data_IF_978241954946
#
_entry.id   IF_978241954946
#
_cell.length_a   1.000
_cell.length_b   1.000
_cell.length_c   1.000
_cell.angle_alpha   90.00
_cell.angle_beta   90.00
_cell.angle_gamma   90.00
#
_symmetry.space_group_name_H-M   'P 1'
#
loop_
_entity.id
_entity.type
_entity.pdbx_description
1 polymer ?
#
# COMPACT_ATOMS: atom_id res chain seq x y z
N UNK A 1 26.76 -25.42 -57.34
CA UNK A 1 26.12 -24.60 -56.13
C UNK A 1 26.28 -25.60 -54.83
N UNK A 2 26.83 -23.96 -53.79
CA UNK A 2 27.43 -24.72 -52.86
C UNK A 2 26.22 -24.01 -51.55
N UNK A 3 26.10 -25.31 -51.23
CA UNK A 3 24.98 -25.50 -50.08
C UNK A 3 26.19 -25.14 -48.49
N UNK A 4 25.60 -24.02 -47.85
CA UNK A 4 25.81 -23.26 -46.94
C UNK A 4 25.26 -23.84 -45.90
N UNK A 5 25.60 -24.90 -44.96
CA UNK A 5 24.81 -25.13 -43.79
C UNK A 5 24.74 -24.66 -42.48
N UNK A 6 23.37 -24.02 -42.46
CA UNK A 6 23.63 -23.21 -40.77
C UNK A 6 23.58 -23.48 -40.04
N UNK A 7 24.87 -24.13 -39.25
CA UNK A 7 25.21 -24.88 -38.17
C UNK A 7 24.59 -23.79 -36.84
N UNK A 8 23.49 -23.88 -36.19
CA UNK A 8 22.74 -23.70 -35.01
C UNK A 8 24.01 -23.64 -34.02
N UNK A 9 24.23 -23.24 -33.23
CA UNK A 9 24.84 -23.49 -32.15
C UNK A 9 23.58 -23.55 -31.35
N UNK A 10 23.41 -24.96 -30.32
CA UNK A 10 22.38 -25.27 -29.68
C UNK A 10 23.35 -24.83 -27.47
N UNK A 11 23.14 -23.77 -27.34
CA UNK A 11 23.71 -23.72 -25.83
C UNK A 11 23.39 -24.53 -25.13
N UNK A 12 24.31 -25.31 -24.57
CA UNK A 12 24.01 -26.69 -23.61
C UNK A 12 23.45 -25.65 -22.44
N UNK A 13 22.48 -25.95 -21.58
CA UNK A 13 22.02 -25.60 -20.13
C UNK A 13 22.64 -26.39 -19.51
N UNK A 14 24.18 -26.36 -19.35
CA UNK A 14 24.36 -26.88 -18.26
C UNK A 14 24.17 -25.98 -17.03
N UNK A 15 24.01 -26.93 -15.77
CA UNK A 15 23.66 -26.82 -14.32
C UNK A 15 24.51 -25.72 -13.74
N UNK A 16 24.98 -24.73 -14.47
CA UNK A 16 25.89 -23.43 -13.65
C UNK A 16 24.93 -22.61 -13.11
N UNK A 17 24.69 -22.42 -12.02
CA UNK A 17 24.37 -21.85 -11.10
C UNK A 17 24.38 -20.21 -11.56
N UNK A 18 23.04 -19.95 -11.60
CA UNK A 18 22.27 -18.54 -12.49
C UNK A 18 23.65 -17.52 -11.82
N UNK A 19 25.16 -17.60 -12.50
CA UNK A 19 25.15 -15.88 -12.56
C UNK A 19 24.84 -15.05 -13.36
N UNK A 20 23.15 -14.66 -12.72
CA UNK A 20 22.82 -13.54 -12.93
C UNK A 20 23.69 -12.29 -13.92
N UNK A 21 24.35 -12.20 -14.76
CA UNK A 21 24.91 -11.05 -14.92
C UNK A 21 24.05 -9.84 -14.69
N UNK A 22 24.10 -9.54 -13.52
CA UNK A 22 23.56 -8.27 -12.58
C UNK A 22 23.48 -6.73 -13.83
N UNK A 23 21.72 -6.41 -14.11
CA UNK A 23 22.02 -5.63 -15.04
C UNK A 23 23.13 -4.00 -14.77
N UNK A 24 23.82 -4.10 -13.04
CA UNK A 24 24.51 -2.48 -13.02
C UNK A 24 25.75 -3.11 -13.67
N UNK A 25 26.22 -4.29 -13.64
CA UNK A 25 26.97 -4.47 -14.35
C UNK A 25 27.27 -3.86 -15.91
N UNK A 26 26.12 -3.75 -16.72
CA UNK A 26 26.13 -3.71 -18.15
C UNK A 26 25.62 -1.96 -18.33
N UNK A 27 24.93 -1.51 -17.24
CA UNK A 27 24.76 -0.07 -17.06
C UNK A 27 25.41 0.61 -16.80
N UNK A 28 25.45 1.71 -17.36
CA UNK A 28 26.12 3.18 -16.39
C UNK A 28 25.30 3.72 -15.41
N UNK A 29 25.83 4.35 -14.12
CA UNK A 29 24.77 4.88 -12.64
C UNK A 29 23.69 5.66 -13.34
N UNK A 30 24.33 6.45 -14.34
CA UNK A 30 23.44 7.81 -15.13
C UNK A 30 22.03 7.02 -16.21
N UNK A 31 22.48 5.98 -16.33
CA UNK A 31 21.08 5.27 -17.72
C UNK A 31 20.11 4.41 -16.01
N UNK A 32 20.80 4.32 -15.09
CA UNK A 32 19.33 3.60 -14.10
C UNK A 32 19.05 4.48 -13.23
N UNK A 33 19.23 5.91 -13.08
CA UNK A 33 19.30 6.91 -12.31
C UNK A 33 17.71 7.45 -13.48
N UNK A 34 18.29 7.58 -15.06
CA UNK A 34 17.01 8.23 -16.15
C UNK A 34 16.06 6.94 -16.08
N UNK A 35 16.14 5.82 -16.12
CA UNK A 35 15.15 4.41 -16.27
C UNK A 35 14.72 4.64 -14.84
N UNK A 36 14.82 4.99 -13.38
CA UNK A 36 14.52 5.25 -12.53
C UNK A 36 13.55 6.21 -12.26
N UNK A 37 13.75 6.92 -12.96
CA UNK A 37 13.09 8.72 -13.33
C UNK A 37 11.46 8.43 -13.97
N UNK A 38 11.49 7.37 -14.61
CA UNK A 38 10.26 6.93 -15.33
C UNK A 38 9.23 6.30 -14.58
N UNK A 39 9.88 5.44 -13.06
CA UNK A 39 9.24 4.39 -12.53
C UNK A 39 8.26 5.65 -11.76
N UNK A 40 7.38 5.24 -11.17
CA UNK A 40 6.77 5.66 -9.89
C UNK A 40 7.20 5.06 -8.66
N UNK A 41 7.27 5.91 -7.34
CA UNK A 41 7.72 5.76 -6.79
C UNK A 41 8.01 4.62 -5.97
N UNK A 42 6.73 3.38 -5.81
CA UNK A 42 7.47 2.07 -4.86
C UNK A 42 8.37 1.44 -6.08
N UNK A 43 7.71 1.33 -7.63
CA UNK A 43 8.48 0.81 -8.52
C UNK A 43 9.93 1.28 -8.56
N UNK A 44 9.98 2.73 -8.14
CA UNK A 44 11.52 2.95 -8.33
C UNK A 44 11.90 2.29 -6.93
N UNK A 45 11.55 2.65 -5.63
CA UNK A 45 12.64 1.48 -5.02
C UNK A 45 12.86 0.01 -4.87
N UNK A 46 11.93 -0.61 -5.31
CA UNK A 46 12.08 -1.82 -5.66
C UNK A 46 13.08 -1.92 -6.85
N UNK A 47 13.13 -1.44 -7.52
CA UNK A 47 14.12 -1.16 -8.54
C UNK A 47 15.76 -0.91 -7.75
N UNK A 48 15.49 0.21 -7.07
CA UNK A 48 16.77 0.54 -7.01
C UNK A 48 17.35 -0.86 -5.64
N UNK A 49 16.16 -1.63 -5.04
CA UNK A 49 16.42 -2.83 -3.78
C UNK A 49 17.05 -3.71 -5.07
N UNK A 50 16.61 -3.83 -5.70
CA UNK A 50 16.61 -4.97 -6.82
C UNK A 50 18.32 -5.05 -7.43
N UNK A 51 18.72 -3.77 -8.04
CA UNK A 51 20.13 -3.83 -8.23
C UNK A 51 21.01 -3.33 -7.06
N UNK A 52 20.94 -3.36 -6.07
CA UNK A 52 21.83 -3.53 -4.66
C UNK A 52 22.36 -4.20 -4.30
N UNK A 53 23.43 -4.83 -4.37
CA UNK A 53 23.71 -5.93 -3.72
C UNK A 53 23.18 -6.38 -2.49
N UNK A 54 22.59 -7.47 -1.84
CA UNK A 54 22.22 -7.26 -0.26
C UNK A 54 23.65 -7.04 0.47
N UNK A 55 23.52 -6.25 1.41
CA UNK A 55 24.26 -6.50 2.48
C UNK A 55 25.28 -7.42 3.01
N UNK A 56 24.91 -8.34 3.25
CA UNK A 56 25.18 -9.35 3.87
C UNK A 56 25.84 -10.87 2.96
N UNK A 57 26.04 -10.37 1.83
CA UNK A 57 27.10 -11.39 1.15
C UNK A 57 28.26 -11.95 1.36
N UNK A 58 28.74 -13.14 1.65
CA UNK A 58 29.84 -13.87 2.02
C UNK A 58 31.41 -12.67 1.62
N UNK A 59 32.05 -13.37 2.26
CA UNK A 59 33.71 -11.93 2.07
C UNK A 59 33.89 -11.81 0.53
N UNK A 60 33.75 -13.07 -0.17
CA UNK A 60 33.79 -13.15 -1.41
C UNK A 60 33.21 -12.23 -2.40
N UNK A 61 32.05 -12.00 -2.01
CA UNK A 61 31.28 -11.50 -2.81
C UNK A 61 31.59 -9.61 -2.27
N UNK A 62 32.15 -9.62 -0.98
CA UNK A 62 32.71 -8.18 -0.69
C UNK A 62 34.20 -7.89 -1.44
N UNK A 63 34.57 -9.28 -2.01
CA UNK A 63 36.18 -8.66 -3.02
C UNK A 63 35.80 -8.43 -4.45
N UNK A 64 34.80 -8.96 -4.79
CA UNK A 64 34.04 -8.60 -5.76
C UNK A 64 33.22 -7.22 -5.98
N UNK A 65 32.48 -6.96 -4.98
CA UNK A 65 32.00 -5.53 -4.87
C UNK A 65 33.03 -3.94 -4.97
N UNK A 66 34.47 -4.71 -4.59
CA UNK A 66 35.14 -3.49 -4.70
C UNK A 66 35.42 -2.95 -5.66
N UNK A 67 35.35 -3.15 -6.94
CA UNK A 67 35.44 -2.78 -8.05
C UNK A 67 34.33 -2.42 -8.63
N UNK A 68 33.37 -1.48 -8.06
CA UNK A 68 32.02 -1.97 -8.02
C UNK A 68 31.88 -0.16 -7.80
N UNK A 69 31.10 0.67 -9.18
CA UNK A 69 30.86 2.44 -9.18
C UNK A 69 30.33 2.46 -7.63
N UNK A 70 30.17 3.25 -6.61
CA UNK A 70 29.74 3.19 -5.51
C UNK A 70 28.00 3.91 -5.77
N UNK A 71 27.24 3.44 -6.67
CA UNK A 71 25.95 3.75 -6.62
C UNK A 71 25.60 4.21 -5.50
N UNK A 72 25.12 5.81 -5.22
CA UNK A 72 24.40 6.00 -4.04
C UNK A 72 22.75 5.67 -4.16
N UNK A 73 22.42 4.86 -3.29
CA UNK A 73 21.17 4.09 -3.32
C UNK A 73 19.96 5.32 -3.44
N UNK A 74 20.72 6.07 -2.75
CA UNK A 74 19.56 7.74 -2.73
C UNK A 74 19.30 8.16 -3.86
N UNK A 75 20.42 7.77 -5.09
CA UNK A 75 20.09 8.79 -6.05
C UNK A 75 19.05 7.76 -7.38
N UNK A 76 19.34 6.78 -7.35
CA UNK A 76 18.35 5.80 -7.69
C UNK A 76 17.08 6.18 -6.83
N UNK A 77 16.58 5.93 -5.86
CA UNK A 77 15.74 5.81 -5.50
C UNK A 77 14.94 7.35 -5.10
N UNK A 78 15.76 8.45 -5.29
CA UNK A 78 15.12 9.90 -4.80
C UNK A 78 15.19 9.97 -3.44
N UNK A 79 15.30 10.80 -3.08
CA UNK A 79 15.24 11.56 -1.53
C UNK A 79 13.84 12.14 -1.01
N UNK A 80 12.95 12.22 -1.86
CA UNK A 80 11.27 12.78 -1.17
C UNK A 80 10.15 11.15 -1.04
N UNK A 81 10.20 11.43 -0.03
CA UNK A 81 9.30 10.00 0.08
C UNK A 81 7.80 9.82 0.91
N UNK A 82 7.27 11.13 0.92
CA UNK A 82 6.08 11.39 1.75
C UNK A 82 4.96 10.42 1.48
N UNK A 83 4.90 9.99 0.70
CA UNK A 83 3.89 9.06 0.21
C UNK A 83 4.49 7.71 -0.86
N UNK A 84 4.21 6.49 -0.29
CA UNK A 84 4.09 5.28 -0.76
C UNK A 84 3.29 4.74 -0.96
N UNK A 85 2.43 4.58 -2.31
CA UNK A 85 1.33 3.52 -2.60
C UNK A 85 1.40 2.47 -3.55
N UNK A 86 1.28 1.62 -2.87
CA UNK A 86 1.72 0.22 -3.76
C UNK A 86 0.47 0.12 -4.81
N UNK A 87 -0.36 0.81 -5.01
CA UNK A 87 -1.50 1.25 -6.14
C UNK A 87 -0.38 1.33 -7.37
N UNK A 88 0.52 1.59 -7.16
CA UNK A 88 1.27 2.22 -8.15
C UNK A 88 2.07 1.13 -8.94
N UNK A 89 2.13 0.42 -8.62
CA UNK A 89 2.79 -1.12 -8.87
C UNK A 89 1.19 -1.78 -9.01
N UNK A 90 1.62 -2.70 -10.70
CA UNK A 90 1.05 -4.13 -11.01
C UNK A 90 0.31 -4.55 -10.11
N UNK A 91 -0.60 -5.15 -9.53
CA UNK A 91 -1.73 -5.70 -8.98
C UNK A 91 -1.35 -6.96 -8.79
N UNK A 92 -0.83 -7.55 -9.85
CA UNK A 92 0.16 -9.10 -9.40
C UNK A 92 1.30 -8.83 -9.08
N UNK A 93 2.36 -8.21 -9.24
CA UNK A 93 3.56 -7.85 -8.66
C UNK A 93 3.23 -7.49 -7.06
N UNK A 94 2.24 -6.47 -6.86
CA UNK A 94 1.90 -6.00 -5.46
C UNK A 94 1.88 -7.31 -4.68
N UNK A 95 0.96 -8.12 -4.99
CA UNK A 95 -0.08 -9.49 -4.24
C UNK A 95 1.48 -10.50 -4.24
N UNK A 96 2.47 -10.22 -5.02
CA UNK A 96 3.52 -11.17 -4.25
C UNK A 96 4.55 -10.79 -3.45
N UNK A 97 4.59 -9.14 -2.94
CA UNK A 97 5.35 -9.35 -2.03
C UNK A 97 5.11 -9.91 -0.62
N UNK A 98 6.46 -9.94 -0.48
CA UNK A 98 6.46 -10.38 1.33
C UNK A 98 6.40 -9.48 2.02
N UNK A 99 6.90 -9.65 3.40
CA UNK A 99 6.90 -8.93 4.26
C UNK A 99 8.35 -8.27 4.51
N UNK A 100 9.34 -9.34 3.91
CA UNK A 100 11.06 -9.07 3.77
C UNK A 100 11.24 -8.39 2.59
N UNK A 101 10.06 -7.98 1.23
CA UNK A 101 10.39 -7.08 0.46
C UNK A 101 9.85 -5.80 0.83
N UNK A 102 8.57 -5.55 1.68
CA UNK A 102 8.23 -4.35 2.30
C UNK A 102 8.86 -4.11 3.56
N UNK A 103 9.59 -5.13 3.98
CA UNK A 103 10.71 -4.17 5.17
C UNK A 103 12.09 -3.76 4.30
N UNK A 104 12.28 -4.17 3.55
CA UNK A 104 13.23 -3.69 3.09
C UNK A 104 12.94 -2.59 2.13
N UNK A 105 12.26 -2.46 1.71
CA UNK A 105 11.68 -0.68 1.16
C UNK A 105 11.19 -0.31 2.41
N UNK A 106 10.48 0.07 3.05
CA UNK A 106 10.68 0.69 4.05
C UNK A 106 11.94 1.33 5.04
N UNK A 107 12.60 0.56 5.20
CA UNK A 107 13.89 0.54 5.40
C UNK A 107 14.94 1.40 4.46
N UNK A 108 14.78 1.13 3.31
CA UNK A 108 15.63 1.15 2.58
C UNK A 108 15.21 3.24 2.35
N UNK A 109 14.08 3.50 2.59
CA UNK A 109 13.49 4.90 2.45
C UNK A 109 13.76 5.78 3.86
N UNK A 110 13.88 4.85 4.53
CA UNK A 110 13.83 5.50 6.16
C UNK A 110 12.37 6.49 6.71
N UNK A 111 11.50 5.20 6.54
CA UNK A 111 10.13 5.64 6.18
C UNK A 111 9.68 6.06 7.96
N UNK A 112 10.57 5.79 9.13
CA UNK A 112 9.91 5.98 10.76
C UNK A 112 10.04 7.42 10.32
N UNK A 113 10.91 8.01 9.86
CA UNK A 113 11.34 9.63 9.77
C UNK A 113 10.97 10.23 8.48
N UNK A 114 10.44 9.49 7.58
CA UNK A 114 10.07 10.49 6.40
C UNK A 114 8.64 10.15 5.44
N UNK A 115 8.34 9.20 6.59
CA UNK A 115 7.06 8.69 5.11
C UNK A 115 5.91 9.10 6.31
N UNK A 116 4.42 10.33 5.28
CA UNK A 116 3.57 10.60 5.93
C UNK A 116 2.46 9.35 5.86
N UNK A 117 2.39 9.36 4.27
CA UNK A 117 1.28 8.16 3.78
C UNK A 117 1.71 7.05 3.37
N UNK A 118 1.14 6.07 4.00
CA UNK A 118 1.56 4.44 4.02
C UNK A 118 0.17 4.03 3.46
N UNK A 119 0.60 3.71 1.85
CA UNK A 119 -0.74 2.41 1.39
C UNK A 119 -0.55 1.19 0.56
N UNK A 120 -0.98 -0.13 1.64
CA UNK A 120 -0.40 -1.13 0.97
C UNK A 120 -1.51 -2.08 0.39
N UNK A 121 -1.76 -1.01 -0.74
CA UNK A 121 -2.75 -1.83 -1.94
C UNK A 121 -1.96 -2.77 -2.38
N UNK A 122 -3.46 -3.79 -2.91
CA UNK A 122 -2.87 -4.59 -3.49
C UNK A 122 -1.61 -5.80 -2.73
N UNK A 123 -1.19 -5.31 -1.70
CA UNK A 123 -0.46 -6.18 -1.18
C UNK A 123 -0.88 -7.48 -0.21
N UNK A 124 -1.65 -8.18 -0.65
CA UNK A 124 -2.70 -9.32 0.01
C UNK A 124 -1.74 -10.73 0.45
N UNK A 125 -0.22 -10.81 0.11
CA UNK A 125 0.43 -11.45 1.25
C UNK A 125 1.33 -11.73 2.31
N UNK A 126 1.33 -10.19 2.37
CA UNK A 126 1.76 -10.03 4.13
C UNK A 126 1.09 -10.07 5.06
N UNK A 127 1.85 -10.61 6.49
CA UNK A 127 1.53 -11.20 7.43
C UNK A 127 1.63 -9.79 8.22
N UNK A 128 2.27 -8.57 7.98
CA UNK A 128 2.41 -7.46 9.00
C UNK A 128 3.78 -7.28 9.67
N UNK A 129 4.31 -7.99 9.84
CA UNK A 129 5.88 -8.46 10.07
C UNK A 129 7.03 -7.36 8.95
N UNK A 130 6.39 -7.22 8.02
CA UNK A 130 6.95 -6.41 6.90
C UNK A 130 7.09 -4.46 7.75
N UNK A 131 5.95 -4.44 8.64
CA UNK A 131 6.14 -2.95 8.91
C UNK A 131 6.70 -2.53 10.27
N UNK A 132 7.45 -3.36 10.57
CA UNK A 132 8.43 -3.27 12.26
C UNK A 132 8.98 -2.33 12.26
N UNK A 133 9.78 -2.36 10.90
CA UNK A 133 10.16 -1.04 10.29
C UNK A 133 9.90 0.39 10.62
N UNK A 134 7.79 0.74 10.82
CA UNK A 134 7.61 1.72 11.12
C UNK A 134 7.32 1.80 12.81
N UNK A 135 7.77 0.58 13.40
CA UNK A 135 7.58 1.05 14.63
C UNK A 135 8.42 2.37 15.34
N UNK A 136 7.27 3.42 16.59
CA UNK A 136 7.90 4.28 16.79
C UNK A 136 8.03 5.61 15.76
N UNK A 137 7.70 5.88 14.35
CA UNK A 137 7.20 6.77 13.69
C UNK A 137 7.05 7.65 13.81
N UNK A 138 7.14 8.97 14.01
CA UNK A 138 6.67 10.12 14.48
C UNK A 138 6.31 11.18 13.45
N UNK A 139 6.64 10.29 12.03
CA UNK A 139 6.44 11.25 11.42
C UNK A 139 5.17 11.11 9.93
N UNK A 140 4.46 9.71 10.03
CA UNK A 140 3.38 8.86 9.80
C UNK A 140 2.02 9.36 9.89
N UNK A 141 1.60 10.14 8.84
CA UNK A 141 0.44 10.88 9.34
C UNK A 141 -1.20 9.73 8.91
N UNK A 142 -0.88 8.65 8.28
CA UNK A 142 -1.51 7.92 7.67
C UNK A 142 -1.41 6.36 7.04
N UNK A 143 -1.94 5.23 7.56
CA UNK A 143 -1.59 4.14 7.28
C UNK A 143 -2.98 3.05 6.87
N UNK A 144 -2.90 2.83 5.21
CA UNK A 144 -4.12 2.16 4.75
C UNK A 144 -3.50 0.74 4.49
N UNK A 145 -4.11 -0.55 5.43
CA UNK A 145 -3.94 -1.04 5.31
C UNK A 145 -5.23 -2.41 5.03
N UNK A 146 -6.12 -1.84 4.09
CA UNK A 146 -7.21 -1.99 3.24
C UNK A 146 -6.80 -3.64 2.68
N UNK A 147 -5.44 -3.62 2.14
CA UNK A 147 -5.01 -4.39 0.95
C UNK A 147 -5.50 -4.09 -0.52
N UNK A 148 -6.45 -3.30 -0.49
CA UNK A 148 -7.28 -3.18 -2.02
C UNK A 148 -7.13 -1.53 -2.48
N UNK A 149 -7.33 -1.63 -3.59
CA UNK A 149 -7.42 -0.58 -4.84
C UNK A 149 -8.65 0.15 -4.03
N UNK A 150 -8.45 1.39 -4.65
CA UNK A 150 -8.85 2.95 -4.86
C UNK A 150 -10.44 2.21 -4.85
N UNK A 151 -11.66 2.49 -4.51
CA UNK A 151 -13.02 1.92 -5.18
C UNK A 151 -13.39 0.86 -5.17
N UNK A 152 -12.37 0.05 -4.84
CA UNK A 152 -12.78 -1.59 -4.50
C UNK A 152 -13.69 -1.91 -3.59
N UNK A 153 -14.35 -3.41 -3.20
CA UNK A 153 -14.88 -3.80 -2.51
C UNK A 153 -13.83 -4.34 -1.67
N UNK A 154 -13.81 -3.34 0.24
CA UNK A 154 -12.88 -4.27 0.68
C UNK A 154 -12.88 -5.96 1.18
N UNK A 155 -13.69 -6.56 1.14
CA UNK A 155 -13.73 -7.80 1.38
C UNK A 155 -12.79 -8.50 0.31
N UNK A 156 -11.57 -9.29 0.80
CA UNK A 156 -10.65 -10.38 0.20
C UNK A 156 -11.38 -11.53 -0.10
N UNK A 157 -10.81 -12.59 -0.91
CA UNK A 157 -10.85 -13.91 -1.45
C UNK A 157 -10.18 -14.29 -1.84
N UNK A 158 -8.89 -15.00 -1.45
CA UNK A 158 -8.73 -15.52 -0.07
C UNK A 158 -8.38 -14.39 1.03
N UNK A 159 -8.85 -15.19 1.92
CA UNK A 159 -8.57 -14.12 3.28
C UNK A 159 -6.98 -13.44 3.65
N UNK A 160 -6.60 -12.81 3.62
CA UNK A 160 -5.35 -12.21 3.58
C UNK A 160 -4.50 -13.00 4.89
N UNK A 161 -3.20 -13.32 5.01
CA UNK A 161 -2.73 -13.78 6.36
C UNK A 161 -2.34 -12.59 6.86
N UNK A 162 -3.07 -11.41 7.10
CA UNK A 162 -2.31 -10.24 7.74
C UNK A 162 -2.65 -10.52 9.47
N UNK A 163 -1.68 -10.61 10.61
CA UNK A 163 -1.74 -10.77 12.11
C UNK A 163 -1.85 -9.46 12.42
N UNK A 164 -3.12 -9.54 13.26
CA UNK A 164 -3.90 -8.69 13.91
C UNK A 164 -2.82 -7.89 15.35
N UNK A 165 -2.31 -9.23 16.34
CA UNK A 165 -1.53 -8.87 16.80
C UNK A 165 -0.40 -8.34 16.94
N UNK A 166 0.13 -8.46 15.80
CA UNK A 166 1.36 -8.39 15.08
C UNK A 166 1.42 -6.60 14.28
N UNK A 167 0.51 -6.33 14.16
CA UNK A 167 0.18 -5.38 13.32
C UNK A 167 -0.05 -4.36 14.24
N UNK A 168 -1.04 -4.40 15.41
CA UNK A 168 -1.47 -3.80 16.60
C UNK A 168 -0.06 -3.33 17.53
N UNK A 169 0.80 -4.30 17.76
CA UNK A 169 2.14 -4.09 18.42
C UNK A 169 2.91 -3.06 17.79
N UNK A 170 2.68 -2.61 16.15
CA UNK A 170 3.47 -1.98 15.53
C UNK A 170 2.81 -0.50 15.87
N UNK A 171 1.50 -0.47 15.28
CA UNK A 171 0.81 0.67 15.72
C UNK A 171 0.94 1.30 17.29
N UNK A 172 0.45 0.56 18.30
CA UNK A 172 0.57 0.79 19.79
C UNK A 172 2.18 1.71 19.86
N UNK A 173 3.27 0.88 19.22
CA UNK A 173 4.65 1.99 19.14
C UNK A 173 4.41 2.95 18.80
N UNK A 174 3.61 3.40 18.02
CA UNK A 174 3.59 4.77 17.03
C UNK A 174 2.91 5.47 17.65
N UNK A 175 1.79 5.31 18.51
CA UNK A 175 0.63 6.09 18.61
C UNK A 175 1.03 6.21 20.48
N UNK A 176 2.03 6.16 20.95
CA UNK A 176 3.02 5.67 22.48
C UNK A 176 3.97 6.72 21.98
N UNK A 177 3.90 7.28 21.31
CA UNK A 177 5.30 8.49 21.22
C UNK A 177 4.94 9.76 20.85
N UNK A 178 4.42 10.40 22.28
CA UNK A 178 4.22 11.84 22.70
C UNK A 178 4.16 12.85 21.41
N UNK A 179 4.37 12.87 20.25
CA UNK A 179 4.65 13.42 19.02
C UNK A 179 4.05 12.86 17.55
N UNK A 180 3.30 11.89 17.93
CA UNK A 180 2.80 10.72 16.84
C UNK A 180 1.59 12.14 15.96
N UNK A 181 1.69 11.76 14.24
CA UNK A 181 1.17 12.86 13.78
C UNK A 181 -0.02 11.61 13.00
N UNK A 182 -0.08 10.80 13.30
CA UNK A 182 -0.94 9.45 13.01
C UNK A 182 -2.40 10.44 12.75
N UNK A 183 -3.36 10.55 12.07
CA UNK A 183 -4.94 10.91 11.65
C UNK A 183 -5.41 9.97 11.07
N UNK A 184 -4.94 8.98 10.14
CA UNK A 184 -5.85 8.63 9.47
C UNK A 184 -5.45 6.80 9.44
N UNK A 185 -6.20 6.11 10.49
CA UNK A 185 -5.98 4.99 9.97
C UNK A 185 -6.95 3.90 9.36
N UNK A 186 -6.60 3.17 7.98
CA UNK A 186 -7.38 2.60 7.81
C UNK A 186 -7.14 0.85 8.01
N UNK A 187 -8.29 -0.08 8.75
CA UNK A 187 -7.84 -1.49 9.13
C UNK A 187 -8.69 -2.28 7.77
N UNK A 188 -7.88 -3.54 7.98
CA UNK A 188 -8.61 -4.38 7.07
C UNK A 188 -9.95 -4.49 7.65
N UNK A 189 -10.74 -4.64 6.23
CA UNK A 189 -12.87 -5.32 6.47
C UNK A 189 -12.70 -6.77 7.58
N UNK A 190 -11.87 -7.73 7.64
CA UNK A 190 -12.03 -8.66 8.26
C UNK A 190 -11.82 -8.63 9.73
N UNK A 191 -11.19 -7.13 10.45
CA UNK A 191 -10.85 -6.67 11.90
C UNK A 191 -12.21 -6.20 12.29
N UNK A 192 -13.41 -5.72 11.60
CA UNK A 192 -14.44 -5.07 11.58
C UNK A 192 -15.34 -6.01 11.91
N UNK A 193 -15.91 -5.48 13.01
CA UNK A 193 -16.54 -6.69 13.57
C UNK A 193 -16.58 -7.81 14.25
N UNK A 194 -15.28 -8.05 14.41
CA UNK A 194 -14.74 -9.39 15.32
C UNK A 194 -14.83 -8.90 16.42
N UNK A 195 -15.04 -10.16 17.16
CA UNK A 195 -14.61 -9.65 18.49
C UNK A 195 -13.40 -10.34 19.09
N UNK A 196 -12.16 -8.75 18.98
CA UNK A 196 -11.33 -9.23 19.24
C UNK A 196 -10.87 -8.10 20.57
N UNK A 197 -10.84 -8.53 21.40
CA UNK A 197 -10.44 -7.60 22.78
C UNK A 197 -9.32 -6.82 22.25
N UNK A 198 -7.82 -7.30 21.89
CA UNK A 198 -6.75 -6.73 21.72
C UNK A 198 -6.98 -5.17 20.47
N UNK A 199 -7.90 -5.80 19.60
CA UNK A 199 -8.20 -4.48 18.47
C UNK A 199 -9.38 -3.02 19.35
N UNK A 200 -10.10 -3.96 20.20
CA UNK A 200 -10.91 -3.01 20.91
C UNK A 200 -9.82 -2.30 21.76
N UNK A 201 -8.84 -2.90 22.54
CA UNK A 201 -8.10 -2.03 23.45
C UNK A 201 -7.35 -0.88 22.51
N UNK A 202 -6.82 -1.33 21.82
CA UNK A 202 -6.19 -0.57 20.40
C UNK A 202 -6.52 0.69 20.32
N UNK A 203 -8.62 0.57 19.97
CA UNK A 203 -9.00 1.86 19.26
C UNK A 203 -9.01 2.74 20.62
N UNK A 204 -9.50 2.09 21.46
CA UNK A 204 -9.58 3.38 23.05
C UNK A 204 -8.24 3.81 23.37
N UNK A 205 -7.15 2.92 22.92
CA UNK A 205 -5.95 3.74 23.20
C UNK A 205 -5.73 4.54 22.14
N UNK A 206 -6.19 4.81 20.57
CA UNK A 206 -6.31 5.42 19.59
C UNK A 206 -6.56 6.99 19.95
N UNK A 207 -8.29 6.34 20.63
CA UNK A 207 -9.23 7.58 20.74
C UNK A 207 -8.68 8.63 21.86
N UNK A 208 -8.10 8.26 22.99
CA UNK A 208 -7.70 8.66 23.71
C UNK A 208 -6.37 9.42 23.00
N UNK A 209 -5.39 8.97 22.51
CA UNK A 209 -4.52 9.70 21.92
C UNK A 209 -5.21 10.67 21.10
N UNK A 210 -6.01 11.02 20.18
CA UNK A 210 -6.63 11.85 19.29
C UNK A 210 -7.31 13.05 20.50
N UNK A 211 -8.00 12.82 21.30
CA UNK A 211 -8.54 13.87 22.45
C UNK A 211 -7.73 14.71 22.86
N UNK A 212 -6.04 14.06 23.32
CA UNK A 212 -5.47 14.71 23.23
C UNK A 212 -4.35 15.07 22.86
N UNK A 213 -4.74 15.50 21.39
CA UNK A 213 -4.49 16.27 20.58
C UNK A 213 -4.79 17.70 20.09
N UNK A 214 -5.91 17.42 21.06
CA UNK A 214 -7.14 18.87 21.63
C UNK A 214 -8.46 19.13 20.81
N UNK A 215 -8.55 18.33 19.13
CA UNK A 215 -9.77 18.35 18.87
C UNK A 215 -10.79 17.69 19.33
N UNK A 216 -10.80 17.07 20.42
CA UNK A 216 -12.07 15.90 21.49
C UNK A 216 -13.11 16.13 21.11
N UNK A 217 -12.69 14.19 20.00
CA UNK A 217 -13.90 14.11 19.12
C UNK A 217 -13.65 12.45 19.32
N UNK A 218 -14.58 11.94 18.98
CA UNK A 218 -14.76 10.50 18.36
C UNK A 218 -14.27 9.93 17.18
N UNK A 219 -12.87 9.47 17.01
CA UNK A 219 -12.37 9.12 15.58
C UNK A 219 -13.08 7.88 14.88
N UNK A 220 -13.06 6.83 15.87
CA UNK A 220 -13.53 5.45 15.63
C UNK A 220 -15.58 4.91 15.89
N UNK A 221 -16.15 4.58 14.93
CA UNK A 221 -17.27 4.13 15.83
C UNK A 221 -16.89 2.84 16.25
N UNK A 222 -16.84 3.47 17.19
CA UNK A 222 -16.86 2.25 18.76
C UNK A 222 -18.58 1.29 18.93
N UNK A 223 -19.19 1.81 18.71
CA UNK A 223 -20.65 0.99 19.58
C UNK A 223 -21.71 0.45 17.98
N UNK A 224 -22.02 -0.83 18.37
CA UNK A 224 -23.13 -1.34 17.87
C UNK A 224 -23.46 -1.70 16.65
N UNK A 225 -22.46 -1.26 15.20
CA UNK A 225 -23.42 -1.23 14.41
C UNK A 225 -22.17 -1.71 13.51
N UNK A 226 -22.60 -2.01 12.27
CA UNK A 226 -22.06 -2.20 10.49
C UNK A 226 -20.63 -1.48 10.59
N UNK A 227 -20.47 -0.56 11.30
CA UNK A 227 -19.45 -0.06 10.87
C UNK A 227 -18.18 0.27 11.52
N UNK A 228 -18.05 -0.86 12.75
CA UNK A 228 -17.09 -1.14 13.72
C UNK A 228 -15.81 -0.83 13.11
N UNK A 229 -14.77 0.05 14.02
CA UNK A 229 -14.08 0.40 13.26
C UNK A 229 -13.43 1.16 12.11
N UNK A 230 -14.36 1.74 11.32
CA UNK A 230 -14.47 2.62 10.47
C UNK A 230 -14.28 3.94 11.09
N UNK A 231 -13.17 4.55 10.68
CA UNK A 231 -12.61 6.31 11.35
C UNK A 231 -13.80 6.82 10.25
N UNK A 232 -14.91 7.69 10.82
CA UNK A 232 -15.40 8.83 10.64
C UNK A 232 -14.94 10.34 10.20
N UNK A 233 -15.70 10.63 9.61
CA UNK A 233 -15.55 12.47 9.46
C UNK A 233 -13.82 12.76 8.88
N UNK A 234 -12.96 11.68 8.51
CA UNK A 234 -11.96 12.27 8.16
C UNK A 234 -11.73 11.53 6.18
N UNK A 235 -11.58 12.45 5.39
CA UNK A 235 -11.68 12.42 4.13
C UNK A 235 -10.31 11.16 3.83
N UNK A 236 -11.10 9.68 3.37
CA UNK A 236 -9.70 8.73 2.80
C UNK A 236 -8.93 9.36 1.88
N UNK A 237 -8.95 10.28 0.85
CA UNK A 237 -8.07 10.50 -0.09
C UNK A 237 -7.31 11.74 0.60
N UNK A 238 -7.69 12.80 0.96
CA UNK A 238 -6.98 13.65 1.27
C UNK A 238 -6.66 14.53 3.18
N UNK A 239 -7.00 13.46 3.45
CA UNK A 239 -7.15 13.23 4.93
C UNK A 239 -7.64 14.81 5.93
N UNK A 240 -8.09 15.67 5.04
CA UNK A 240 -8.51 16.55 5.83
C UNK A 240 -10.07 15.90 6.66
N UNK A 241 -10.06 16.60 7.74
CA UNK A 241 -10.94 16.29 8.89
C UNK A 241 -12.68 17.39 8.40
N UNK A 242 -13.33 16.72 8.41
CA UNK A 242 -14.88 17.74 8.32
C UNK A 242 -15.73 17.59 9.44
N UNK A 243 -15.83 18.66 10.49
CA UNK A 243 -16.77 18.40 11.64
C UNK A 243 -18.34 18.01 11.10
N UNK A 244 -18.83 17.48 12.32
CA UNK A 244 -20.01 17.04 11.69
C UNK A 244 -21.20 18.19 12.04
N UNK A 245 -20.54 19.34 11.66
CA UNK A 245 -21.93 20.72 11.54
C UNK A 245 -22.99 19.81 11.00
N UNK A 246 -23.68 20.24 11.77
CA UNK A 246 -25.32 19.63 11.61
C UNK A 246 -26.24 20.85 10.51
N UNK A 247 -25.78 21.86 10.31
CA UNK A 247 -26.26 22.69 9.63
C UNK A 247 -25.22 23.28 8.33
N UNK A 248 -26.10 22.21 7.10
CA UNK A 248 -24.80 21.65 5.33
C UNK A 248 -25.87 23.17 4.73
N UNK A 249 -24.45 24.16 5.16
CA UNK A 249 -24.80 24.97 4.18
C UNK A 249 -23.38 25.78 3.67
N UNK A 250 -22.22 25.02 4.06
CA UNK A 250 -21.00 25.17 3.51
C UNK A 250 -20.24 23.74 2.29
N UNK A 251 -21.70 23.16 1.74
CA UNK A 251 -20.92 22.35 0.60
C UNK A 251 -19.38 21.58 0.56
N UNK A 252 -19.45 21.45 1.99
CA UNK A 252 -18.01 20.01 2.57
C UNK A 252 -18.99 19.18 3.32
N UNK A 253 -20.06 18.23 2.46
CA UNK A 253 -19.85 17.22 3.37
C UNK A 253 -19.33 16.26 2.60
N UNK A 254 -19.01 15.20 3.98
CA UNK A 254 -18.39 13.81 3.63
C UNK A 254 -19.35 12.99 3.07
N UNK A 255 -19.09 11.98 2.33
CA UNK A 255 -20.07 11.03 1.67
C UNK A 255 -19.26 9.62 2.07
N UNK A 256 -20.14 8.64 2.63
CA UNK A 256 -19.55 7.04 2.80
C UNK A 256 -20.19 6.74 1.34
N UNK A 257 -18.64 5.96 1.03
CA UNK A 257 -18.93 5.09 -0.39
C UNK A 257 -19.52 3.95 0.76
N UNK A 258 -20.45 2.67 0.12
CA UNK A 258 -20.85 1.83 -0.08
C UNK A 258 -20.00 0.71 -0.41
N UNK A 259 -19.49 1.03 -1.56
CA UNK A 259 -18.50 -0.04 -2.22
C UNK A 259 -17.35 -0.44 -1.41
N UNK A 260 -16.79 0.91 -1.35
CA UNK A 260 -15.08 0.65 -1.03
C UNK A 260 -15.20 0.93 0.73
N UNK A 261 -16.43 1.16 1.48
CA UNK A 261 -16.84 1.36 2.71
C UNK A 261 -15.34 2.29 3.47
N UNK A 262 -15.58 3.76 2.88
CA UNK A 262 -14.75 4.63 3.05
C UNK A 262 -15.62 6.14 3.38
N UNK A 263 -14.86 6.96 3.76
CA UNK A 263 -15.52 8.68 3.62
C UNK A 263 -14.51 9.36 2.61
N UNK A 264 -15.56 10.12 1.70
CA UNK A 264 -14.58 10.82 0.76
C UNK A 264 -15.19 12.41 0.96
N UNK A 265 -14.52 13.52 0.68
CA UNK A 265 -14.96 14.92 0.34
C UNK A 265 -15.49 14.80 -1.00
N UNK A 266 -16.32 15.77 -1.56
CA UNK A 266 -16.66 16.37 -2.47
C UNK A 266 -15.49 16.63 -3.27
N UNK A 267 -14.70 17.23 -2.94
CA UNK A 267 -13.44 17.84 -3.72
C UNK A 267 -12.34 16.77 -4.26
N UNK A 268 -12.75 15.37 -3.45
CA UNK A 268 -11.46 14.36 -3.80
C UNK A 268 -12.27 13.66 -5.16
N UNK A 269 -11.80 13.57 -6.64
CA UNK A 269 -11.95 12.76 -7.38
C UNK A 269 -12.48 11.10 -7.07
N UNK A 270 -12.14 10.99 -6.53
CA UNK A 270 -12.70 9.58 -5.25
C UNK A 270 -14.31 9.46 -5.81
N UNK A 271 -14.65 10.67 -5.34
CA UNK A 271 -16.35 10.49 -5.02
C UNK A 271 -16.68 10.28 -6.32
N UNK A 272 -16.56 10.87 -7.13
CA UNK A 272 -17.33 11.24 -8.72
C UNK A 272 -17.11 9.23 -9.56
N UNK A 273 -16.09 8.56 -9.28
CA UNK A 273 -15.93 7.40 -9.56
C UNK A 273 -16.19 6.77 -8.75
N UNK A 274 -16.75 6.76 -7.34
CA UNK A 274 -17.50 5.89 -6.60
C UNK A 274 -19.57 5.88 -6.95
N UNK A 275 -19.59 6.78 -7.61
CA UNK A 275 -21.16 7.31 -7.93
C UNK A 275 -21.31 6.48 -9.43
N UNK A 276 -20.21 6.84 -10.30
CA UNK A 276 -20.38 5.99 -11.25
C UNK A 276 -20.50 4.53 -11.61
N UNK A 277 -19.83 4.11 -10.96
CA UNK A 277 -19.82 2.45 -10.25
C UNK A 277 -20.98 2.18 -9.96
N UNK A 278 -22.07 3.08 -9.09
CA UNK A 278 -23.62 2.87 -8.78
C UNK A 278 -24.45 2.56 -9.78
N UNK A 279 -24.05 3.63 -10.76
CA UNK A 279 -24.82 3.96 -11.96
C UNK A 279 -24.66 2.95 -12.80
N UNK A 280 -23.20 2.07 -13.21
CA UNK A 280 -22.88 1.37 -13.81
C UNK A 280 -23.60 -0.33 -13.93
N UNK A 281 -23.35 -0.70 -12.60
CA UNK A 281 -23.66 -1.86 -11.67
C UNK A 281 -25.18 -1.65 -12.16
N UNK A 282 -26.15 -0.73 -12.15
CA UNK A 282 -27.34 -0.50 -11.97
C UNK A 282 -27.48 -1.11 -13.15
N UNK A 283 -27.39 -0.08 -14.25
CA UNK A 283 -27.12 0.32 -15.91
C UNK A 283 -26.85 -1.43 -16.09
N UNK A 284 -26.30 -2.37 -15.89
CA UNK A 284 -25.59 -3.31 -16.75
C UNK A 284 -26.26 -4.65 -15.86
N UNK A 285 -26.76 -4.50 -14.47
CA UNK A 285 -28.00 -5.36 -13.94
C UNK A 285 -28.93 -5.16 -15.08
N UNK A 286 -29.70 -3.81 -15.18
CA UNK A 286 -30.93 -3.88 -15.96
C UNK A 286 -30.91 -4.08 -17.38
N UNK A 287 -29.33 -3.97 -18.41
CA UNK A 287 -29.29 -4.24 -18.84
C UNK A 287 -29.10 -6.17 -19.51
N UNK A 288 -28.44 -7.06 -18.42
CA UNK A 288 -28.90 -8.11 -18.37
C UNK A 288 -29.91 -8.71 -18.06
N UNK A 289 -31.29 -8.30 -17.26
CA UNK A 289 -32.36 -8.57 -17.05
C UNK A 289 -33.32 -8.04 -18.57
N UNK A 290 -32.81 -6.98 -19.43
CA UNK A 290 -33.39 -6.80 -20.36
C UNK A 290 -33.32 -7.98 -21.56
N UNK A 291 -32.27 -7.97 -21.64
CA UNK A 291 -31.72 -9.23 -22.26
C UNK A 291 -32.05 -10.72 -21.91
N UNK A 292 -32.13 -10.95 -20.90
CA UNK A 292 -32.56 -12.11 -20.42
C UNK A 292 -34.49 -12.33 -20.79
N UNK A 293 -34.96 -11.26 -20.50
CA UNK A 293 -36.38 -11.04 -20.86
C UNK A 293 -36.71 -11.55 -22.41
N UNK A 294 -35.57 -10.98 -22.96
CA UNK A 294 -35.56 -11.30 -24.96
C UNK A 294 -35.64 -12.36 -25.28
N UNK A 295 -34.61 -13.34 -24.79
CA UNK A 295 -34.41 -14.51 -24.60
C UNK A 295 -35.60 -15.37 -24.32
N UNK A 296 -36.28 -15.59 -23.18
CA UNK A 296 -37.39 -16.42 -22.87
C UNK A 296 -38.53 -16.26 -24.36
N UNK A 297 -38.62 -17.26 -25.09
CA UNK A 297 -39.76 -17.70 -25.93
C UNK A 297 -40.85 -18.03 -25.06
N UNK A 298 -41.81 -17.39 -25.47
CA UNK A 298 -43.59 -17.63 -24.83
C UNK A 298 -44.17 -18.95 -25.34
#
# INVERSE_FOLDING_TARGET
MLSKSNKRRRIAADACTTIICPLYDLLPEKMLEEVASFLAAPSRVLFAIAITPPSSISPYHMIMARSRPNVSRSSIAGNEWHTLDFGDVEKELAAKLSDDDISKVLLHIDAANKLKILRLTNCSNMTGAGLVSLSGSTSIELIDLSLVGAHQSPILDPKPPLDCDLVLTILDSIINQGRCQLKHLQFPHMWRGGDYDQFNEFLERYDEMDEMLGDGRDVFVTFGDMYFGIQDYTCSECTQYYSSGRDGEDGNALYFCNTCERYHCTQCSAMVECQTVRTFCVWIAYLILFVLAQVVPT
#
